data_IF_776611138574
#
_entry.id   IF_776611138574
#
_cell.length_a   1.000
_cell.length_b   1.000
_cell.length_c   1.000
_cell.angle_alpha   90.00
_cell.angle_beta   90.00
_cell.angle_gamma   90.00
#
_symmetry.space_group_name_H-M   'P 1'
#
loop_
_entity.id
_entity.type
_entity.pdbx_description
1 polymer ?
#
# COMPACT_ATOMS: atom_id res chain seq x y z
N UNK A 1 -67.42 -32.25 -44.52
CA UNK A 1 -66.76 -32.44 -45.93
C UNK A 1 -65.26 -31.83 -45.98
N UNK A 2 -64.16 -32.71 -45.43
CA UNK A 2 -63.51 -33.59 -46.52
C UNK A 2 -62.61 -32.81 -47.22
N UNK A 3 -61.46 -32.39 -47.26
CA UNK A 3 -60.07 -33.66 -46.70
C UNK A 3 -59.03 -33.06 -46.89
N UNK A 4 -57.71 -33.26 -46.00
CA UNK A 4 -56.32 -33.99 -46.22
C UNK A 4 -55.37 -33.00 -47.40
N UNK A 5 -54.57 -32.94 -46.87
CA UNK A 5 -53.09 -32.68 -47.16
C UNK A 5 -52.12 -33.11 -46.37
N UNK A 6 -51.26 -33.97 -46.11
CA UNK A 6 -50.70 -34.65 -45.09
C UNK A 6 -49.52 -34.18 -44.86
N UNK A 7 -48.74 -33.86 -43.62
CA UNK A 7 -47.70 -35.12 -43.58
C UNK A 7 -46.40 -34.69 -44.10
N UNK A 8 -44.96 -34.03 -43.64
CA UNK A 8 -43.71 -34.91 -43.82
C UNK A 8 -42.82 -33.70 -42.56
N UNK A 9 -42.54 -33.89 -41.29
CA UNK A 9 -41.63 -34.71 -40.43
C UNK A 9 -40.06 -34.21 -41.16
N UNK A 10 -39.11 -33.72 -40.06
CA UNK A 10 -38.00 -34.14 -39.84
C UNK A 10 -36.78 -33.53 -40.75
N UNK A 11 -36.16 -32.87 -40.33
CA UNK A 11 -34.42 -33.67 -39.55
C UNK A 11 -33.43 -32.46 -38.66
N UNK A 12 -32.92 -32.56 -37.90
CA UNK A 12 -32.16 -31.62 -37.23
C UNK A 12 -30.69 -31.70 -38.48
N UNK A 13 -30.00 -30.95 -38.47
CA UNK A 13 -28.73 -31.51 -38.31
C UNK A 13 -27.78 -29.91 -38.07
N UNK A 14 -26.92 -30.51 -36.40
CA UNK A 14 -25.77 -29.88 -36.55
C UNK A 14 -24.47 -30.37 -37.27
N UNK A 15 -23.76 -29.22 -37.41
CA UNK A 15 -22.06 -29.83 -38.52
C UNK A 15 -21.74 -30.18 -36.78
N UNK A 16 -21.57 -31.34 -37.06
CA UNK A 16 -20.11 -32.20 -36.38
C UNK A 16 -18.96 -32.20 -36.66
N UNK A 17 -17.66 -31.69 -35.77
CA UNK A 17 -16.87 -31.78 -36.24
C UNK A 17 -16.12 -33.02 -37.00
N UNK A 18 -14.88 -32.62 -37.74
CA UNK A 18 -13.97 -33.69 -38.26
C UNK A 18 -12.85 -32.67 -37.79
N UNK A 19 -12.62 -34.26 -36.94
CA UNK A 19 -11.44 -35.14 -36.76
C UNK A 19 -10.35 -34.36 -37.54
N UNK A 20 -9.12 -34.27 -37.44
CA UNK A 20 -7.70 -33.74 -38.34
C UNK A 20 -7.07 -34.89 -37.09
N UNK A 21 -6.51 -36.05 -37.93
CA UNK A 21 -5.59 -36.55 -37.28
C UNK A 21 -4.23 -36.26 -37.06
N UNK A 22 -3.51 -36.74 -36.23
CA UNK A 22 -2.30 -36.66 -35.52
C UNK A 22 -1.03 -36.39 -36.43
N UNK A 23 -0.11 -35.82 -36.36
CA UNK A 23 1.23 -36.33 -36.99
C UNK A 23 1.99 -35.88 -35.77
N UNK A 24 2.85 -36.61 -35.27
CA UNK A 24 3.93 -36.38 -34.03
C UNK A 24 5.05 -35.90 -35.06
N UNK A 25 5.12 -34.71 -34.07
CA UNK A 25 6.94 -33.86 -34.04
C UNK A 25 7.32 -33.59 -32.95
N UNK A 26 8.53 -34.37 -32.62
CA UNK A 26 9.08 -34.31 -31.35
C UNK A 26 10.10 -32.91 -31.41
N UNK A 27 9.43 -32.08 -30.63
CA UNK A 27 10.31 -30.36 -30.65
C UNK A 27 10.85 -30.72 -28.78
N UNK A 28 12.53 -30.69 -29.40
CA UNK A 28 13.06 -30.91 -28.27
C UNK A 28 12.57 -29.52 -27.56
N UNK A 29 12.42 -29.47 -26.35
CA UNK A 29 12.44 -28.44 -25.39
C UNK A 29 14.10 -27.82 -24.86
N UNK A 30 14.15 -27.01 -25.80
CA UNK A 30 15.30 -26.16 -25.90
C UNK A 30 15.33 -25.37 -24.45
N UNK A 31 15.73 -25.48 -23.24
CA UNK A 31 15.99 -25.01 -22.58
C UNK A 31 16.73 -23.64 -22.49
N UNK A 32 15.42 -22.25 -23.15
CA UNK A 32 16.09 -21.43 -22.81
C UNK A 32 16.26 -20.53 -21.14
N UNK A 33 17.67 -20.66 -21.23
CA UNK A 33 18.51 -20.02 -20.10
C UNK A 33 17.66 -18.85 -20.41
N UNK A 34 17.57 -19.07 -18.82
CA UNK A 34 16.61 -17.16 -18.29
C UNK A 34 18.10 -16.69 -18.33
N UNK A 35 18.36 -15.52 -19.14
CA UNK A 35 19.21 -14.42 -19.28
C UNK A 35 19.25 -14.05 -18.18
N UNK A 36 20.39 -14.23 -17.08
CA UNK A 36 20.42 -13.42 -16.14
C UNK A 36 19.98 -12.26 -16.23
N UNK A 37 19.23 -11.66 -15.66
CA UNK A 37 19.23 -9.85 -15.62
C UNK A 37 19.88 -9.78 -14.36
N UNK A 38 20.89 -9.42 -14.77
CA UNK A 38 22.43 -8.63 -13.64
C UNK A 38 21.43 -7.89 -12.64
N UNK A 39 21.30 -8.19 -11.74
CA UNK A 39 20.29 -7.25 -10.56
C UNK A 39 21.31 -5.78 -11.11
N UNK A 40 20.39 -4.63 -10.65
CA UNK A 40 20.50 -3.30 -11.25
C UNK A 40 22.08 -3.58 -9.99
N UNK A 41 23.24 -2.61 -10.68
CA UNK A 41 24.11 -2.17 -9.90
C UNK A 41 23.73 -1.13 -8.91
N UNK A 42 23.37 -1.59 -7.45
CA UNK A 42 22.86 0.02 -6.82
C UNK A 42 24.48 -0.34 -6.17
N UNK A 43 24.94 0.75 -6.40
CA UNK A 43 25.84 1.16 -5.55
C UNK A 43 25.39 1.26 -3.77
N UNK A 44 24.61 1.19 -3.01
CA UNK A 44 23.93 1.02 -1.68
C UNK A 44 25.25 0.32 -0.74
N UNK A 45 25.38 1.60 -0.02
CA UNK A 45 26.20 0.67 1.61
C UNK A 45 25.45 -0.48 1.82
N UNK A 46 26.37 -1.31 2.26
CA UNK A 46 26.24 -2.58 3.27
C UNK A 46 25.39 -2.28 4.23
N UNK A 47 24.44 -2.64 5.05
CA UNK A 47 24.30 -2.21 6.19
C UNK A 47 23.82 -3.58 6.93
N UNK A 48 25.30 -3.50 8.24
CA UNK A 48 25.28 -4.74 8.94
C UNK A 48 23.77 -5.13 9.92
N UNK A 49 23.77 -5.80 10.83
CA UNK A 49 22.45 -6.62 11.45
C UNK A 49 20.98 -6.27 10.90
N UNK A 50 20.85 -5.75 9.68
CA UNK A 50 19.59 -5.94 9.44
C UNK A 50 19.02 -7.13 8.74
N UNK A 51 18.75 -8.14 9.48
CA UNK A 51 18.30 -9.53 9.57
C UNK A 51 17.22 -9.71 9.23
N UNK A 52 16.04 -9.25 9.28
CA UNK A 52 14.46 -9.28 9.00
C UNK A 52 14.10 -8.84 8.08
N UNK A 53 14.41 -7.01 7.90
CA UNK A 53 13.63 -6.39 7.04
C UNK A 53 15.07 -5.84 6.44
N UNK A 54 15.07 -4.49 5.21
CA UNK A 54 15.70 -3.67 4.92
C UNK A 54 14.83 -2.50 6.04
N UNK A 55 15.72 -1.79 5.95
CA UNK A 55 15.68 -0.53 6.45
C UNK A 55 14.68 0.54 5.54
N UNK A 56 14.75 0.05 4.48
CA UNK A 56 13.95 1.09 3.33
C UNK A 56 12.31 0.51 3.86
N UNK A 57 12.65 -0.91 3.75
CA UNK A 57 10.95 -1.57 4.44
C UNK A 57 10.52 -0.71 5.51
N UNK A 58 11.18 -1.07 6.68
CA UNK A 58 10.86 -0.53 8.01
C UNK A 58 10.63 1.02 7.77
N UNK A 59 11.31 1.67 7.38
CA UNK A 59 10.77 3.21 6.74
C UNK A 59 9.17 3.09 6.29
N UNK A 60 9.14 2.43 5.43
CA UNK A 60 7.90 2.16 4.46
C UNK A 60 6.35 1.57 5.33
N UNK A 61 7.21 0.89 6.46
CA UNK A 61 6.11 0.49 7.24
C UNK A 61 5.35 1.34 8.12
N UNK A 62 6.68 2.57 8.53
CA UNK A 62 6.40 3.40 9.35
C UNK A 62 5.30 4.54 8.60
N UNK A 63 6.02 4.94 7.75
CA UNK A 63 4.70 5.47 6.85
C UNK A 63 3.28 5.01 6.44
N UNK A 64 2.85 3.86 5.99
CA UNK A 64 2.00 3.39 5.78
C UNK A 64 1.46 3.81 7.18
N UNK A 65 1.71 3.04 8.64
CA UNK A 65 0.93 3.79 9.76
C UNK A 65 0.49 5.56 9.97
N UNK A 66 1.52 5.95 9.47
CA UNK A 66 1.59 7.80 9.40
C UNK A 66 0.05 7.90 8.53
N UNK A 67 0.60 7.32 7.61
CA UNK A 67 -0.63 7.64 5.98
C UNK A 67 -2.13 7.15 6.67
N UNK A 68 -1.86 5.84 7.36
CA UNK A 68 -3.73 5.72 8.26
C UNK A 68 -3.60 7.21 9.21
N UNK A 69 -3.12 6.93 9.82
CA UNK A 69 -3.17 8.29 10.67
C UNK A 69 -3.73 9.36 10.42
N UNK A 70 -3.44 10.29 9.17
CA UNK A 70 -3.24 11.71 8.38
C UNK A 70 -4.82 11.40 7.84
N UNK A 71 -5.55 9.99 7.46
CA UNK A 71 -6.24 9.84 6.51
C UNK A 71 -7.70 9.70 7.54
N UNK A 72 -6.96 9.42 8.96
CA UNK A 72 -8.58 8.68 10.05
C UNK A 72 -8.31 10.63 10.14
N UNK A 73 -7.14 11.64 10.09
CA UNK A 73 -7.64 12.86 10.80
C UNK A 73 -8.27 13.80 9.86
N UNK A 74 -8.23 13.49 7.85
CA UNK A 74 -8.80 14.22 6.95
C UNK A 74 -10.74 13.73 7.12
N UNK A 75 -10.64 12.16 7.48
CA UNK A 75 -12.14 12.14 7.39
C UNK A 75 -12.83 12.53 8.50
N UNK A 76 -12.02 12.61 9.87
CA UNK A 76 -12.93 13.33 11.04
C UNK A 76 -13.00 14.39 10.66
N UNK A 77 -12.23 15.67 10.22
CA UNK A 77 -12.31 16.77 9.60
C UNK A 77 -13.63 16.53 8.71
N UNK A 78 -13.51 15.54 7.70
CA UNK A 78 -14.82 16.10 6.45
C UNK A 78 -16.23 15.18 7.39
N UNK A 79 -15.86 14.97 8.45
CA UNK A 79 -17.61 14.30 8.98
C UNK A 79 -17.95 15.54 10.09
N UNK A 80 -17.25 16.57 10.38
CA UNK A 80 -17.74 17.36 11.53
C UNK A 80 -18.81 18.41 10.98
N UNK A 81 -18.39 18.69 9.85
CA UNK A 81 -19.80 19.60 8.73
C UNK A 81 -21.07 18.21 8.23
N UNK A 82 -20.52 17.55 7.50
CA UNK A 82 -21.26 16.59 6.79
C UNK A 82 -22.25 15.82 7.80
N UNK A 83 -21.83 14.99 8.70
CA UNK A 83 -22.14 13.68 9.64
C UNK A 83 -21.80 14.16 11.15
N UNK A 84 -22.39 14.67 11.83
CA UNK A 84 -21.67 14.96 13.60
C UNK A 84 -21.75 13.88 13.98
N UNK A 85 -23.14 12.89 13.89
CA UNK A 85 -22.97 11.68 14.67
C UNK A 85 -22.06 10.67 14.32
N UNK A 86 -21.62 10.42 12.96
CA UNK A 86 -20.22 9.77 12.50
C UNK A 86 -19.44 10.36 12.76
N UNK A 87 -19.25 11.48 13.17
CA UNK A 87 -17.63 12.12 13.83
C UNK A 87 -17.56 11.62 15.04
N UNK A 88 -18.31 11.57 16.07
CA UNK A 88 -18.32 11.60 17.65
C UNK A 88 -18.10 10.03 17.47
N UNK A 89 -18.90 9.25 16.68
CA UNK A 89 -18.81 7.61 16.81
C UNK A 89 -17.10 7.66 16.38
N UNK A 90 -16.71 7.69 15.25
CA UNK A 90 -15.12 7.84 15.05
C UNK A 90 -14.17 7.97 15.91
N UNK A 91 -14.66 9.20 16.54
CA UNK A 91 -13.58 9.88 17.93
C UNK A 91 -13.88 8.79 19.28
N UNK A 92 -15.29 8.35 19.64
CA UNK A 92 -14.98 7.51 20.51
C UNK A 92 -14.48 6.38 20.52
N UNK A 93 -14.38 5.81 19.38
CA UNK A 93 -13.10 4.65 18.45
C UNK A 93 -12.49 4.59 18.79
N UNK A 94 -11.67 5.90 18.19
CA UNK A 94 -10.20 6.31 18.62
C UNK A 94 -9.93 6.30 20.06
N UNK A 95 -10.55 6.64 21.07
CA UNK A 95 -10.24 6.76 22.46
C UNK A 95 -9.87 5.59 23.17
N UNK A 96 -10.82 3.91 22.61
CA UNK A 96 -10.45 2.93 22.74
C UNK A 96 -9.69 2.35 22.03
N UNK A 97 -8.82 2.76 20.62
CA UNK A 97 -8.14 2.06 19.72
C UNK A 97 -7.25 2.94 19.46
N UNK A 98 -6.22 2.64 19.95
CA UNK A 98 -4.58 3.06 19.35
C UNK A 98 -4.30 3.03 17.81
N UNK A 99 -4.02 4.48 16.99
CA UNK A 99 -3.62 4.37 15.63
C UNK A 99 -2.60 3.66 15.38
N UNK A 100 -1.80 3.35 16.22
CA UNK A 100 0.05 2.90 16.55
C UNK A 100 0.21 1.61 15.09
N UNK A 101 -0.97 0.52 14.76
CA UNK A 101 -0.86 -0.13 13.55
C UNK A 101 -2.13 0.06 12.71
N UNK A 102 -2.01 0.56 11.72
CA UNK A 102 -3.10 1.17 10.83
C UNK A 102 -3.80 -0.14 10.27
N UNK A 103 -3.15 -0.90 9.98
CA UNK A 103 -3.62 -2.16 9.67
C UNK A 103 -4.67 -3.23 10.68
N UNK A 104 -4.15 -3.01 11.88
CA UNK A 104 -5.06 -3.60 12.99
C UNK A 104 -6.61 -2.79 13.52
N UNK A 105 -6.21 -1.21 13.42
CA UNK A 105 -7.06 -0.15 13.19
C UNK A 105 -8.39 -0.74 12.52
N UNK A 106 -7.81 -0.07 11.00
CA UNK A 106 -8.47 -0.57 10.27
C UNK A 106 -9.73 -1.67 9.99
N UNK A 107 -8.88 -3.10 10.99
CA UNK A 107 -9.59 -4.18 11.10
C UNK A 107 -10.45 -4.07 12.14
N UNK A 108 -10.45 -3.20 13.23
CA UNK A 108 -11.16 -3.42 14.17
C UNK A 108 -12.28 -2.86 13.90
N UNK A 109 -12.07 -1.60 13.48
CA UNK A 109 -13.38 -0.64 12.83
C UNK A 109 -14.19 -1.18 12.27
N UNK A 110 -13.99 -2.21 11.07
CA UNK A 110 -14.49 -2.79 10.54
C UNK A 110 -15.46 -3.74 10.65
N UNK A 111 -15.37 -4.16 12.09
CA UNK A 111 -16.09 -5.74 13.16
C UNK A 111 -16.93 -4.61 13.60
N UNK A 112 -16.97 -3.21 14.01
CA UNK A 112 -17.68 -2.65 15.08
C UNK A 112 -19.38 -2.33 14.75
N UNK A 113 -19.34 -2.12 13.83
CA UNK A 113 -20.67 -2.11 13.21
C UNK A 113 -20.33 -2.05 11.63
N UNK A 114 -22.03 -1.86 11.47
CA UNK A 114 -21.84 -1.42 9.25
C UNK A 114 -21.86 -0.27 9.32
N UNK A 115 -21.46 0.74 9.80
CA UNK A 115 -21.44 1.74 9.89
C UNK A 115 -20.04 2.24 9.70
N UNK A 116 -19.37 2.02 10.73
CA UNK A 116 -18.04 1.69 11.30
C UNK A 116 -17.20 0.98 9.94
N UNK A 117 -17.87 0.04 9.33
CA UNK A 117 -17.10 -0.38 8.00
C UNK A 117 -17.00 0.59 6.86
N UNK A 118 -17.98 1.30 7.11
CA UNK A 118 -18.39 2.23 5.78
C UNK A 118 -17.14 3.22 6.00
N UNK A 119 -17.10 3.55 7.26
CA UNK A 119 -16.19 4.42 8.00
C UNK A 119 -14.36 4.24 7.25
N UNK A 120 -14.26 2.84 7.73
CA UNK A 120 -12.92 2.09 7.39
C UNK A 120 -12.61 2.25 5.96
N UNK A 121 -13.56 1.36 5.19
CA UNK A 121 -13.66 1.78 3.78
C UNK A 121 -13.18 3.13 3.24
N UNK A 122 -13.73 4.22 3.81
CA UNK A 122 -13.65 5.77 3.61
C UNK A 122 -11.66 6.05 4.00
N UNK A 123 -11.61 5.77 5.21
CA UNK A 123 -10.08 5.78 5.84
C UNK A 123 -9.27 5.04 4.62
N UNK A 124 -9.59 3.65 4.36
CA UNK A 124 -8.66 2.94 3.01
C UNK A 124 -8.16 3.59 2.33
N UNK A 125 -9.51 4.27 1.59
CA UNK A 125 -9.13 5.04 -0.04
C UNK A 125 -8.71 6.05 0.56
N UNK A 126 -9.09 6.90 1.18
CA UNK A 126 -7.84 8.72 1.62
C UNK A 126 -6.72 7.71 1.67
N UNK A 127 -6.25 7.14 2.56
CA UNK A 127 -4.86 7.05 2.70
C UNK A 127 -4.30 6.08 1.29
N UNK A 128 -4.64 6.03 0.49
CA UNK A 128 -4.44 5.05 -1.01
C UNK A 128 -4.09 6.66 -1.82
N UNK A 129 -5.17 7.61 -1.88
CA UNK A 129 -5.03 8.71 -2.62
C UNK A 129 -4.23 9.67 -2.19
N UNK A 130 -4.08 9.86 -0.62
CA UNK A 130 -3.05 10.31 -0.58
C UNK A 130 -1.48 10.28 -0.60
N UNK A 131 -1.47 8.92 -0.32
CA UNK A 131 0.48 8.77 -0.36
C UNK A 131 0.62 8.24 -1.87
N UNK A 132 -0.15 8.69 -3.33
CA UNK A 132 -0.12 8.34 -4.13
C UNK A 132 -0.25 9.86 -5.10
N UNK A 133 -0.99 10.80 -4.53
CA UNK A 133 -1.58 11.73 -5.30
C UNK A 133 -0.84 13.13 -4.45
N UNK A 134 -1.17 13.03 -3.34
CA UNK A 134 -1.02 14.39 -2.41
C UNK A 134 0.26 14.64 -1.91
N UNK A 135 0.64 13.14 -1.04
CA UNK A 135 1.97 13.33 -0.13
C UNK A 135 3.45 13.52 -1.37
N UNK A 136 3.90 14.34 -1.00
CA UNK A 136 5.61 15.54 -2.02
C UNK A 136 6.17 14.47 -1.41
N UNK A 137 6.69 13.13 -1.96
CA UNK A 137 7.50 12.38 -1.46
C UNK A 137 9.06 13.19 -1.87
N UNK A 138 9.16 14.15 -2.75
CA UNK A 138 10.27 14.78 -3.16
C UNK A 138 10.84 16.25 -1.88
N UNK A 139 9.49 16.16 -1.46
CA UNK A 139 9.75 17.38 -0.64
C UNK A 139 10.15 16.60 0.77
N UNK A 140 9.51 14.85 1.40
CA UNK A 140 9.67 14.52 2.27
C UNK A 140 11.77 14.20 2.39
N UNK A 141 12.10 13.58 0.65
CA UNK A 141 13.40 13.59 0.61
C UNK A 141 14.17 14.33 1.03
N UNK A 142 13.80 15.97 0.19
CA UNK A 142 14.82 16.70 0.76
C UNK A 142 15.12 17.38 1.98
N UNK A 143 14.09 17.30 2.90
CA UNK A 143 13.68 17.48 3.93
C UNK A 143 14.43 16.58 5.23
N UNK A 144 14.45 15.03 4.54
CA UNK A 144 15.68 13.98 4.91
C UNK A 144 17.16 14.48 5.23
N UNK A 145 17.06 14.72 3.96
CA UNK A 145 19.11 14.82 3.90
C UNK A 145 19.25 16.86 4.69
N UNK A 146 18.67 17.63 4.66
CA UNK A 146 18.46 18.69 5.66
C UNK A 146 18.16 18.79 6.59
N UNK A 147 17.41 18.00 7.81
CA UNK A 147 17.03 17.61 8.78
C UNK A 147 18.63 16.54 8.77
N UNK A 148 19.47 15.92 8.55
CA UNK A 148 20.66 15.49 8.96
C UNK A 148 21.81 16.36 9.02
N UNK A 149 21.86 17.39 7.78
CA UNK A 149 22.71 17.96 7.88
C UNK A 149 23.07 19.31 8.94
N UNK A 150 21.83 19.40 9.39
CA UNK A 150 21.32 20.67 10.45
C UNK A 150 21.73 19.74 11.57
N UNK A 151 21.36 18.92 11.81
CA UNK A 151 21.63 18.22 13.23
C UNK A 151 23.02 17.72 13.16
N UNK A 152 23.58 17.89 12.72
CA UNK A 152 24.91 17.32 12.61
C UNK A 152 25.77 18.45 12.58
N UNK A 153 25.36 19.62 11.93
CA UNK A 153 26.17 21.18 12.21
C UNK A 153 25.76 21.64 13.74
N UNK A 154 24.83 21.49 14.18
CA UNK A 154 24.29 21.79 15.21
C UNK A 154 24.95 21.07 16.50
N UNK A 155 24.95 19.42 16.66
CA UNK A 155 25.59 19.30 17.62
C UNK A 155 27.25 19.22 17.25
N UNK A 156 28.41 19.77 16.30
CA UNK A 156 29.05 20.12 16.51
C UNK A 156 29.49 21.77 17.14
N UNK A 157 28.60 22.24 16.54
CA UNK A 157 28.59 23.40 17.35
C UNK A 157 27.90 23.67 19.02
N UNK A 158 27.43 22.78 19.12
CA UNK A 158 26.51 22.57 20.58
C UNK A 158 28.25 21.91 21.88
N UNK A 159 28.54 20.95 21.17
CA UNK A 159 29.94 20.58 21.79
C UNK A 159 31.02 21.68 21.82
N UNK A 160 31.37 22.51 21.00
CA UNK A 160 32.54 23.32 20.59
C UNK A 160 31.88 24.45 21.76
N UNK A 161 31.13 24.76 22.33
CA UNK A 161 31.15 26.19 22.75
C UNK A 161 30.48 25.53 24.45
N UNK A 162 30.54 24.17 24.74
CA UNK A 162 30.36 23.48 25.94
C UNK A 162 31.68 23.11 26.43
N UNK A 163 32.43 22.45 25.40
CA UNK A 163 33.77 22.78 26.15
C UNK A 163 34.75 23.86 25.99
N UNK A 164 34.25 24.65 24.90
CA UNK A 164 35.10 25.79 25.25
C UNK A 164 34.95 26.49 26.67
N UNK A 165 34.17 26.74 27.35
CA UNK A 165 33.40 27.51 28.29
C UNK A 165 34.52 26.42 29.76
N UNK A 166 34.46 25.15 29.55
CA UNK A 166 35.34 24.24 30.75
C UNK A 166 36.86 24.99 30.67
N UNK A 167 36.98 25.44 29.66
CA UNK A 167 38.83 25.79 29.61
C UNK A 167 38.93 27.24 29.94
N UNK A 168 37.85 28.23 30.41
CA UNK A 168 38.22 29.32 30.90
C UNK A 168 38.13 29.31 32.27
N UNK A 169 37.88 28.16 33.26
CA UNK A 169 37.51 28.30 34.67
C UNK A 169 38.62 27.35 35.67
N UNK A 170 40.24 27.25 34.56
CA UNK A 170 41.13 26.50 35.06
C UNK A 170 42.08 27.67 34.90
#
# INVERSE_FOLDING_TARGET
MEASGAIALSTSIVPSLRLRSQSSAHHRFSVRRKALLRPPRCQKMFVPGFGEALPEAKAAKNLQDFFTYVAVRVVLGQLESYNPEAHEDLKEFMSRNPLNDGDKFCRNLMRESPNHKALALRIMQVRSAYSKEDFEWDNLKKLAFKMVDESNTRLMREYVIETSHLENDK
#
